data_IF_067715478484
#
_entry.id   IF_067715478484
#
_cell.length_a   1.000
_cell.length_b   1.000
_cell.length_c   1.000
_cell.angle_alpha   90.00
_cell.angle_beta   90.00
_cell.angle_gamma   90.00
#
_symmetry.space_group_name_H-M   'P 1'
#
loop_
_entity.id
_entity.type
_entity.pdbx_description
1 polymer ?
#
# COMPACT_ATOMS: atom_id res chain seq x y z
N UNK A 1 9.97 23.66 3.58
CA UNK A 1 10.36 22.90 4.59
C UNK A 1 9.96 23.63 6.03
N UNK A 2 9.58 22.42 6.87
CA UNK A 2 9.54 22.70 8.08
C UNK A 2 9.90 21.66 9.32
N UNK A 3 10.84 22.10 9.81
CA UNK A 3 11.77 20.98 11.33
C UNK A 3 10.52 21.13 12.45
N UNK A 4 9.85 19.97 12.71
CA UNK A 4 9.36 19.54 13.71
C UNK A 4 9.94 18.97 14.81
N UNK A 5 10.96 19.51 16.26
CA UNK A 5 11.22 18.67 17.34
C UNK A 5 10.79 19.12 18.40
N UNK A 6 11.32 18.36 19.44
CA UNK A 6 11.02 18.20 20.76
C UNK A 6 12.01 18.84 21.27
N UNK A 7 11.82 19.81 22.55
CA UNK A 7 12.63 20.35 23.78
C UNK A 7 12.21 20.10 24.95
N UNK A 8 13.17 19.46 25.83
CA UNK A 8 12.69 18.81 26.88
C UNK A 8 13.61 20.05 28.34
N UNK A 9 13.35 19.59 29.64
CA UNK A 9 14.09 19.64 30.92
C UNK A 9 15.06 19.25 31.04
N UNK A 10 15.64 18.48 30.54
CA UNK A 10 17.13 17.57 30.56
C UNK A 10 18.05 18.19 30.63
N UNK A 11 19.57 17.63 31.37
CA UNK A 11 20.78 18.45 31.46
C UNK A 11 21.04 18.26 29.97
N UNK A 12 21.27 19.28 29.32
CA UNK A 12 21.95 19.03 27.69
C UNK A 12 23.55 19.52 28.15
N UNK A 13 23.84 18.64 27.62
CA UNK A 13 25.97 19.00 27.54
C UNK A 13 26.02 18.97 26.22
N UNK A 14 26.88 19.73 25.80
CA UNK A 14 27.85 19.81 24.26
C UNK A 14 28.07 18.23 23.73
N UNK A 15 27.90 17.85 22.80
CA UNK A 15 27.87 16.97 22.33
C UNK A 15 28.35 17.02 20.75
N UNK A 16 29.32 16.11 19.55
CA UNK A 16 29.46 16.24 18.11
C UNK A 16 28.46 15.31 17.72
N UNK A 17 27.10 15.76 16.96
CA UNK A 17 26.51 15.04 16.29
C UNK A 17 27.07 14.66 15.21
N UNK A 18 26.63 13.31 14.56
CA UNK A 18 27.37 13.51 13.56
C UNK A 18 25.99 12.40 12.44
N UNK A 19 26.02 13.19 11.36
CA UNK A 19 25.24 12.66 10.27
C UNK A 19 25.92 12.57 9.02
N UNK A 20 26.13 11.30 8.78
CA UNK A 20 27.28 11.09 7.38
C UNK A 20 28.20 11.97 7.52
N UNK A 21 28.59 12.63 6.34
CA UNK A 21 30.08 13.51 6.50
C UNK A 21 29.49 14.87 7.45
N UNK A 22 28.32 15.15 7.63
CA UNK A 22 28.40 16.33 8.40
C UNK A 22 28.67 16.32 9.78
N UNK A 23 28.87 17.02 10.58
CA UNK A 23 29.51 17.11 12.36
C UNK A 23 28.74 18.46 12.56
N UNK A 24 28.26 18.65 13.77
CA UNK A 24 28.38 19.72 14.57
C UNK A 24 28.41 19.60 15.94
N UNK A 25 28.92 20.60 16.93
CA UNK A 25 29.38 20.29 17.94
C UNK A 25 27.95 21.15 18.89
N UNK A 26 27.19 20.79 19.37
CA UNK A 26 26.01 21.86 20.22
C UNK A 26 25.52 20.78 21.44
N UNK A 27 24.92 21.92 22.40
CA UNK A 27 24.14 20.96 23.21
C UNK A 27 22.43 20.46 23.01
N UNK A 28 21.75 21.14 21.35
CA UNK A 28 20.68 21.55 20.53
C UNK A 28 20.78 20.52 19.64
N UNK A 29 20.00 18.98 19.36
CA UNK A 29 20.40 18.53 18.49
C UNK A 29 19.38 19.65 17.23
N UNK A 30 18.24 19.91 17.58
CA UNK A 30 17.60 20.79 16.82
C UNK A 30 18.80 21.89 15.94
N UNK A 31 19.59 22.51 16.47
CA UNK A 31 20.63 23.45 16.22
C UNK A 31 21.61 22.80 14.88
N UNK A 32 22.13 21.77 15.36
CA UNK A 32 22.53 20.65 14.15
C UNK A 32 21.75 20.41 13.05
N UNK A 33 20.39 20.49 13.61
CA UNK A 33 19.33 20.17 11.99
C UNK A 33 19.16 21.63 11.48
N UNK A 34 19.40 22.53 11.86
CA UNK A 34 19.10 24.04 11.49
C UNK A 34 20.18 24.32 10.31
N UNK A 35 21.43 24.01 11.03
CA UNK A 35 22.61 24.16 10.08
C UNK A 35 22.81 23.25 8.82
N UNK A 36 21.84 22.02 8.75
CA UNK A 36 22.47 21.21 7.76
C UNK A 36 21.23 21.09 6.96
N UNK A 37 20.41 21.79 7.23
CA UNK A 37 19.02 21.40 6.07
C UNK A 37 18.15 22.84 5.67
N UNK A 38 18.94 23.74 6.60
CA UNK A 38 18.55 24.98 6.17
C UNK A 38 16.81 25.42 6.45
N UNK A 39 15.17 25.01 7.38
CA UNK A 39 14.21 24.85 7.13
C UNK A 39 14.10 26.12 7.16
N UNK A 40 12.97 26.43 6.47
CA UNK A 40 12.14 27.80 6.43
C UNK A 40 11.59 28.08 7.89
N UNK A 41 11.12 27.28 8.53
CA UNK A 41 10.47 27.05 9.70
C UNK A 41 10.70 25.89 10.45
N UNK A 42 10.94 26.64 12.19
CA UNK A 42 11.42 25.58 13.20
C UNK A 42 9.96 25.27 14.42
N UNK A 43 9.29 24.38 14.24
CA UNK A 43 8.21 24.17 15.13
C UNK A 43 8.89 23.80 16.86
N UNK A 44 8.92 23.90 17.49
CA UNK A 44 9.74 23.70 18.94
C UNK A 44 8.71 23.01 19.59
N UNK A 45 8.06 21.86 20.08
CA UNK A 45 7.37 20.98 20.76
C UNK A 45 7.79 21.63 22.49
N UNK A 46 7.22 22.36 23.17
CA UNK A 46 7.14 22.24 24.37
C UNK A 46 6.07 22.15 25.47
N UNK A 47 7.18 21.01 26.49
CA UNK A 47 5.84 21.24 27.93
C UNK A 47 5.73 22.83 28.19
N UNK A 48 5.07 23.12 29.35
CA UNK A 48 5.20 24.63 30.40
C UNK A 48 6.47 24.79 30.67
N UNK A 49 6.81 23.04 31.64
CA UNK A 49 8.83 23.66 32.22
C UNK A 49 9.83 23.54 31.06
N UNK A 50 9.39 22.80 30.16
CA UNK A 50 10.12 23.60 29.27
C UNK A 50 10.79 24.79 28.35
N UNK A 51 9.16 25.43 28.37
CA UNK A 51 9.59 26.89 28.40
C UNK A 51 9.50 27.67 28.74
N UNK A 52 9.51 27.37 30.07
CA UNK A 52 9.84 27.87 31.39
C UNK A 52 11.38 27.95 31.29
N UNK A 53 12.21 26.74 31.11
CA UNK A 53 13.47 26.44 31.43
C UNK A 53 14.50 27.28 30.53
N UNK A 54 15.87 27.13 30.99
CA UNK A 54 17.12 28.01 30.74
C UNK A 54 17.29 27.49 29.01
N UNK A 55 17.13 25.79 29.21
CA UNK A 55 17.48 25.15 27.63
C UNK A 55 16.29 25.54 26.69
N UNK A 56 15.19 26.89 27.24
CA UNK A 56 14.45 26.85 25.75
C UNK A 56 15.01 28.75 25.28
N UNK A 57 15.28 29.38 26.39
CA UNK A 57 16.01 30.50 25.80
C UNK A 57 17.46 30.68 25.57
N UNK A 58 18.52 29.39 25.49
CA UNK A 58 19.49 29.03 25.03
C UNK A 58 19.30 28.78 23.71
N UNK A 59 17.95 27.79 23.83
CA UNK A 59 18.28 27.71 22.11
C UNK A 59 17.66 28.49 20.95
N UNK A 60 16.76 29.20 21.72
CA UNK A 60 15.82 30.15 21.05
C UNK A 60 16.89 31.42 20.52
N UNK A 61 18.05 31.50 21.46
CA UNK A 61 19.12 32.30 21.08
C UNK A 61 19.89 32.35 19.82
N UNK A 62 20.12 30.74 19.99
CA UNK A 62 20.82 30.15 18.83
C UNK A 62 19.82 30.14 17.50
N UNK A 63 18.82 29.60 17.45
CA UNK A 63 18.33 29.73 16.52
C UNK A 63 17.70 31.16 15.68
N UNK A 64 17.70 32.10 16.63
CA UNK A 64 17.43 33.51 16.13
C UNK A 64 18.48 34.01 15.33
N UNK A 65 19.91 33.00 15.46
CA UNK A 65 21.11 33.31 14.47
C UNK A 65 20.94 32.91 12.97
N UNK A 66 20.08 32.73 12.50
CA UNK A 66 19.53 32.07 11.29
C UNK A 66 18.26 32.87 11.21
N UNK A 67 18.22 32.95 9.74
CA UNK A 67 16.76 33.79 9.13
C UNK A 67 16.33 32.68 8.44
N UNK A 68 15.24 31.72 9.98
CA UNK A 68 14.22 31.12 10.00
C UNK A 68 12.71 31.70 11.38
N UNK A 69 12.09 31.45 11.05
CA UNK A 69 10.50 31.48 11.76
C UNK A 69 10.85 29.98 12.66
N UNK A 70 10.57 30.92 13.57
CA UNK A 70 10.28 29.94 15.24
C UNK A 70 9.43 30.01 15.45
N UNK A 71 8.03 28.91 15.47
CA UNK A 71 7.13 28.82 16.01
C UNK A 71 7.35 28.17 17.69
N UNK A 72 6.65 28.65 18.94
CA UNK A 72 6.80 27.72 20.02
C UNK A 72 5.55 26.95 20.08
N UNK A 73 4.87 25.65 19.94
CA UNK A 73 4.23 25.14 20.25
C UNK A 73 3.97 24.27 21.57
N UNK A 74 3.05 24.75 22.12
CA UNK A 74 2.61 24.03 23.58
C UNK A 74 1.75 22.67 23.59
N UNK A 75 2.89 21.76 24.44
CA UNK A 75 2.46 20.36 24.34
C UNK A 75 1.74 20.29 25.91
N UNK A 76 1.09 19.11 26.42
CA UNK A 76 1.19 18.82 27.54
C UNK A 76 1.59 17.80 27.94
N UNK A 77 2.45 17.37 29.02
CA UNK A 77 3.19 16.51 29.88
C UNK A 77 3.17 14.92 29.12
N UNK A 78 2.23 14.23 28.79
CA UNK A 78 2.01 13.13 28.10
C UNK A 78 2.07 12.19 29.38
N UNK A 79 1.58 12.63 30.22
CA UNK A 79 0.82 11.48 31.78
C UNK A 79 -0.39 10.49 31.56
N UNK A 80 -0.67 10.65 30.37
CA UNK A 80 -2.29 9.91 30.55
C UNK A 80 -2.11 10.22 28.58
N UNK A 81 -3.58 9.05 28.26
CA UNK A 81 -3.67 9.22 26.88
C UNK A 81 -4.36 9.91 26.38
N UNK A 82 -5.07 10.70 27.68
CA UNK A 82 -5.76 11.98 26.89
C UNK A 82 -4.90 13.55 26.42
N UNK A 83 -2.99 13.04 27.17
CA UNK A 83 -2.60 13.76 26.99
C UNK A 83 -1.92 13.69 25.51
N UNK A 84 -1.68 12.23 26.09
CA UNK A 84 -1.14 11.98 24.19
C UNK A 84 -1.77 12.46 23.26
N UNK A 85 -3.07 11.96 22.86
CA UNK A 85 -3.86 12.66 22.09
C UNK A 85 -3.95 13.86 21.76
N UNK A 86 -3.95 14.83 22.64
CA UNK A 86 -3.92 16.71 23.22
C UNK A 86 -2.04 16.80 22.24
N UNK A 87 -1.12 15.97 22.22
CA UNK A 87 -0.07 16.24 21.91
C UNK A 87 -0.18 15.71 20.45
N UNK A 88 -0.57 14.60 19.82
CA UNK A 88 -0.79 14.16 18.53
C UNK A 88 -1.65 15.11 17.95
N UNK A 89 -2.88 16.08 18.26
CA UNK A 89 -3.65 16.77 17.78
C UNK A 89 -1.97 18.52 17.87
N UNK A 90 -1.72 18.43 18.40
CA UNK A 90 -0.61 19.85 18.42
C UNK A 90 0.10 19.86 17.21
N UNK A 91 0.78 18.74 17.38
CA UNK A 91 1.26 18.03 16.15
C UNK A 91 0.97 18.47 14.84
N UNK A 92 -0.54 17.75 14.43
CA UNK A 92 -0.97 17.55 13.63
C UNK A 92 -1.53 19.14 12.80
N UNK A 93 -1.90 20.25 13.84
CA UNK A 93 -3.10 21.48 13.16
C UNK A 93 -1.09 21.94 13.10
N UNK A 94 -0.27 21.89 13.52
CA UNK A 94 1.11 22.52 13.20
C UNK A 94 1.67 22.93 11.71
N UNK A 95 1.15 21.40 11.08
CA UNK A 95 1.25 21.16 9.74
C UNK A 95 -0.09 21.27 8.75
N UNK A 96 0.42 21.94 7.70
CA UNK A 96 -0.24 22.33 6.50
C UNK A 96 -0.30 20.90 5.82
N UNK A 97 -1.53 21.20 4.72
CA UNK A 97 -1.66 20.12 3.62
C UNK A 97 -0.24 20.35 2.35
N UNK A 98 0.19 19.44 2.37
CA UNK A 98 1.51 19.34 1.79
C UNK A 98 2.65 19.84 1.73
N UNK A 99 2.54 20.05 3.29
CA UNK A 99 3.99 20.48 3.54
C UNK A 99 5.22 19.12 3.41
N UNK A 100 6.28 20.05 3.45
CA UNK A 100 7.35 19.14 3.06
C UNK A 100 8.23 19.14 5.10
N UNK A 101 8.46 18.44 5.08
CA UNK A 101 8.91 18.17 6.94
C UNK A 101 9.97 17.55 6.80
N UNK A 102 10.88 18.10 8.29
CA UNK A 102 11.79 17.61 8.47
C UNK A 102 10.92 16.77 10.40
N UNK A 103 11.28 15.69 10.96
CA UNK A 103 10.85 15.14 11.98
C UNK A 103 12.08 14.75 12.38
N UNK A 104 12.51 15.70 13.96
CA UNK A 104 13.04 15.39 14.88
C UNK A 104 12.35 14.42 16.24
N UNK A 105 13.26 13.27 16.44
CA UNK A 105 12.36 12.31 17.38
C UNK A 105 13.66 12.16 18.66
N UNK A 106 14.50 13.00 18.74
CA UNK A 106 15.58 12.63 19.59
C UNK A 106 15.17 13.27 21.14
N UNK A 107 14.66 13.88 20.86
CA UNK A 107 14.09 14.20 22.77
C UNK A 107 12.63 14.35 22.93
N UNK A 108 11.93 12.45 22.90
CA UNK A 108 10.46 12.39 23.34
C UNK A 108 10.77 11.62 24.64
N UNK A 109 10.25 12.01 25.78
CA UNK A 109 10.16 11.24 26.62
C UNK A 109 9.15 9.84 26.74
N UNK A 110 9.77 8.80 26.71
CA UNK A 110 9.02 7.67 26.82
C UNK A 110 8.51 7.49 25.46
N UNK A 111 6.74 7.46 25.65
CA UNK A 111 5.89 7.21 24.28
C UNK A 111 6.02 7.82 23.11
N UNK A 112 6.93 9.01 23.32
CA UNK A 112 7.07 10.30 22.00
C UNK A 112 7.47 9.55 20.58
N UNK A 113 8.59 9.10 20.95
CA UNK A 113 9.31 8.59 19.32
C UNK A 113 8.10 7.75 18.57
N UNK A 114 7.09 6.67 19.18
CA UNK A 114 6.19 5.94 18.85
C UNK A 114 4.92 6.73 18.45
N UNK A 115 4.47 7.61 18.84
CA UNK A 115 3.80 8.88 18.89
C UNK A 115 4.45 9.34 17.92
N UNK A 116 5.23 10.33 17.58
CA UNK A 116 5.72 10.83 16.65
C UNK A 116 5.54 9.90 14.82
N UNK A 117 6.22 8.42 14.87
CA UNK A 117 6.00 7.93 13.72
C UNK A 117 4.73 7.45 13.65
N UNK A 118 3.89 7.13 14.75
CA UNK A 118 2.06 7.50 13.89
C UNK A 118 1.55 8.93 13.50
N UNK A 119 2.57 10.22 14.15
CA UNK A 119 1.70 11.58 13.47
C UNK A 119 2.31 11.29 12.26
N UNK A 120 3.42 10.91 12.16
CA UNK A 120 4.14 10.64 10.15
C UNK A 120 3.09 10.77 9.54
N UNK A 121 3.06 8.90 10.15
CA UNK A 121 2.25 8.01 8.72
C UNK A 121 0.66 9.16 8.57
N UNK A 122 0.04 8.95 9.26
CA UNK A 122 -1.20 10.09 9.81
C UNK A 122 -0.72 11.34 8.69
N UNK A 123 -0.02 11.95 9.06
CA UNK A 123 0.08 13.21 8.22
C UNK A 123 0.49 12.89 6.52
N UNK A 124 0.93 11.85 6.64
CA UNK A 124 1.26 11.57 4.91
C UNK A 124 -0.57 11.15 4.24
N UNK A 125 -1.00 10.48 5.28
CA UNK A 125 -2.21 10.33 4.76
C UNK A 125 -3.46 11.10 4.45
N UNK A 126 -3.33 12.42 5.22
CA UNK A 126 -4.43 13.01 6.26
C UNK A 126 -3.93 14.41 5.49
N UNK A 127 -2.76 15.19 5.31
CA UNK A 127 -2.27 16.30 4.71
C UNK A 127 -1.17 16.02 4.00
N UNK A 128 -0.92 15.00 3.20
CA UNK A 128 -0.22 14.85 2.03
C UNK A 128 0.86 15.41 2.02
N UNK A 129 1.62 15.13 3.42
CA UNK A 129 3.16 16.06 3.50
C UNK A 129 4.23 14.89 3.02
N UNK A 130 5.29 15.57 2.63
CA UNK A 130 6.45 15.36 2.27
C UNK A 130 7.28 14.77 3.07
N UNK A 131 7.67 13.96 3.63
CA UNK A 131 8.46 13.74 4.81
C UNK A 131 9.59 13.41 3.96
N UNK A 132 10.89 14.66 4.58
CA UNK A 132 12.04 14.81 3.99
C UNK A 132 13.21 13.97 4.64
N UNK A 133 12.55 14.01 5.48
CA UNK A 133 13.58 13.19 6.74
C UNK A 133 12.87 12.73 8.18
N UNK A 134 13.22 11.90 8.66
CA UNK A 134 12.96 11.39 10.46
C UNK A 134 14.17 11.40 11.05
N UNK A 135 14.60 12.11 11.66
CA UNK A 135 16.02 11.59 12.26
C UNK A 135 15.48 11.51 14.01
N UNK A 136 16.69 10.80 14.25
CA UNK A 136 17.04 10.60 15.93
C UNK A 136 18.76 10.82 16.35
N UNK A 137 18.98 12.17 17.08
CA UNK A 137 20.37 12.32 17.13
C UNK A 137 20.51 10.99 18.38
N UNK A 138 21.48 10.30 18.23
CA UNK A 138 21.15 8.96 19.52
C UNK A 138 22.20 9.32 20.38
N UNK A 139 22.11 10.96 21.49
CA UNK A 139 22.95 11.12 22.61
C UNK A 139 23.38 9.66 23.25
N UNK A 140 22.60 8.98 23.69
CA UNK A 140 22.94 7.96 24.77
C UNK A 140 23.64 7.10 23.79
N UNK A 141 24.15 6.83 22.88
CA UNK A 141 24.90 6.10 21.86
C UNK A 141 26.09 6.92 21.88
N UNK A 142 26.73 7.84 22.36
CA UNK A 142 27.87 8.57 22.07
C UNK A 142 28.93 7.61 22.18
N UNK A 143 30.28 8.05 21.33
CA UNK A 143 31.43 7.02 21.76
C UNK A 143 32.54 8.07 21.74
N UNK A 144 33.27 8.67 22.50
CA UNK A 144 34.10 9.88 22.21
C UNK A 144 33.95 11.33 22.14
N UNK A 145 32.72 11.59 22.49
CA UNK A 145 31.82 12.53 22.61
C UNK A 145 31.21 12.90 21.28
N UNK A 146 31.18 11.98 20.64
CA UNK A 146 30.74 12.01 19.09
C UNK A 146 29.24 10.98 19.28
N UNK A 147 27.92 11.53 19.07
CA UNK A 147 26.63 11.15 19.29
C UNK A 147 26.35 11.07 17.47
N UNK A 148 26.23 9.69 17.40
CA UNK A 148 25.43 9.20 15.62
C UNK A 148 23.91 9.75 15.52
N UNK A 149 24.06 10.22 14.70
CA UNK A 149 22.16 10.41 13.88
C UNK A 149 21.50 9.43 12.77
N UNK A 150 20.67 8.74 13.10
CA UNK A 150 20.07 7.74 12.64
C UNK A 150 19.00 8.39 12.04
N UNK A 151 19.27 8.44 10.31
CA UNK A 151 17.83 8.44 9.24
C UNK A 151 16.95 7.46 9.43
N UNK A 152 15.66 7.37 9.97
CA UNK A 152 14.27 6.67 9.93
C UNK A 152 13.86 6.42 9.03
N UNK A 153 13.46 7.46 8.22
CA UNK A 153 12.99 7.84 6.94
C UNK A 153 12.28 6.21 6.51
N UNK A 154 13.38 5.38 6.21
CA UNK A 154 13.27 4.08 5.22
C UNK A 154 12.09 3.29 6.35
N UNK A 155 11.87 3.70 7.74
CA UNK A 155 10.67 3.07 8.43
C UNK A 155 9.18 3.21 8.57
N UNK A 156 9.43 4.95 7.99
CA UNK A 156 8.08 5.71 7.64
C UNK A 156 7.85 4.84 6.36
N UNK A 157 8.77 4.89 5.31
CA UNK A 157 8.44 4.05 4.14
C UNK A 157 7.84 2.90 3.92
N UNK A 158 8.50 1.97 5.35
CA UNK A 158 7.85 0.87 5.23
C UNK A 158 6.63 0.54 5.87
N UNK A 159 5.44 1.41 6.16
CA UNK A 159 4.15 1.38 6.35
C UNK A 159 3.56 1.77 4.96
N UNK A 160 4.35 2.58 4.32
CA UNK A 160 3.70 2.30 2.91
C UNK A 160 3.57 0.95 2.24
N UNK A 161 4.41 0.87 2.22
CA UNK A 161 5.42 -0.66 1.52
C UNK A 161 3.92 -1.59 1.99
N UNK A 162 3.91 -1.96 3.49
CA UNK A 162 3.15 -2.84 4.07
C UNK A 162 1.45 -2.20 3.70
N UNK A 163 0.94 -1.26 3.31
CA UNK A 163 -0.49 -0.55 3.53
C UNK A 163 -0.54 -0.70 1.82
N UNK A 164 0.52 -0.45 0.90
CA UNK A 164 0.48 -0.92 -0.71
C UNK A 164 -0.23 -2.66 -0.67
N UNK A 165 0.77 -3.28 -0.64
CA UNK A 165 0.88 -4.73 -0.40
C UNK A 165 -0.49 -5.50 0.24
N UNK A 166 -1.10 -4.85 0.95
CA UNK A 166 -2.41 -5.00 1.69
C UNK A 166 -3.23 -5.17 0.91
N UNK A 167 -3.18 -3.62 0.23
CA UNK A 167 -4.12 -3.16 -1.17
C UNK A 167 -4.46 -3.97 -2.18
N UNK A 168 -3.11 -4.24 -2.67
CA UNK A 168 -3.43 -5.11 -3.52
C UNK A 168 -3.84 -6.41 -3.52
N UNK A 169 -3.05 -7.35 -2.16
CA UNK A 169 -3.78 -8.60 -1.90
C UNK A 169 -5.31 -8.68 -1.37
N UNK A 170 -5.68 -7.44 -1.10
CA UNK A 170 -6.95 -7.41 -0.42
C UNK A 170 -8.07 -6.92 -1.52
N UNK A 171 -7.68 -5.91 -2.65
CA UNK A 171 -8.43 -5.92 -3.48
C UNK A 171 -7.91 -5.98 -5.16
N UNK A 172 -7.02 -6.29 -5.56
CA UNK A 172 -6.49 -6.66 -6.70
C UNK A 172 -5.86 -5.46 -7.32
N UNK A 173 -5.78 -4.63 -6.64
CA UNK A 173 -5.36 -3.19 -7.36
C UNK A 173 -3.75 -2.86 -6.99
N UNK A 174 -2.92 -3.10 -7.61
CA UNK A 174 -1.27 -2.67 -7.51
C UNK A 174 -0.84 -1.63 -7.27
N UNK A 175 -1.88 -0.50 -8.06
CA UNK A 175 -1.71 0.73 -8.36
C UNK A 175 -0.75 1.48 -7.57
N UNK A 176 -0.72 1.72 -6.39
CA UNK A 176 -0.02 2.12 -5.36
C UNK A 176 0.99 1.32 -4.65
N UNK A 177 1.30 0.13 -4.63
CA UNK A 177 2.53 -0.56 -4.85
C UNK A 177 3.58 -0.61 -6.30
N UNK A 178 2.77 -0.13 -7.27
CA UNK A 178 4.06 0.15 -8.32
C UNK A 178 4.47 1.51 -8.52
N UNK A 179 3.72 2.28 -7.83
CA UNK A 179 3.73 3.81 -7.84
C UNK A 179 5.14 3.93 -6.61
N UNK A 180 5.22 3.69 -5.64
CA UNK A 180 6.05 3.31 -4.64
C UNK A 180 7.39 2.78 -5.06
N UNK A 181 7.38 1.29 -5.94
CA UNK A 181 8.69 0.99 -6.72
C UNK A 181 9.11 1.88 -8.37
N UNK A 182 8.19 2.28 -8.51
CA UNK A 182 8.77 3.65 -9.34
C UNK A 182 9.30 4.69 -9.11
N UNK A 183 8.64 5.37 -7.92
CA UNK A 183 8.98 6.33 -7.27
C UNK A 183 10.44 6.39 -6.19
N UNK A 184 10.78 4.91 -5.81
CA UNK A 184 11.93 4.22 -4.73
C UNK A 184 13.00 4.51 -6.21
N UNK A 185 12.87 3.37 -7.51
CA UNK A 185 14.19 3.92 -8.57
C UNK A 185 14.47 5.48 -8.96
N UNK A 186 13.13 6.26 -8.93
CA UNK A 186 13.53 7.51 -9.70
C UNK A 186 14.57 8.25 -8.39
N UNK A 187 13.84 8.01 -7.47
CA UNK A 187 14.87 8.66 -6.01
C UNK A 187 16.43 8.17 -6.07
N UNK A 188 16.21 7.10 -6.13
CA UNK A 188 17.71 6.28 -6.16
C UNK A 188 18.67 7.06 -6.94
N UNK A 189 18.03 7.10 -8.61
CA UNK A 189 18.55 7.78 -9.66
C UNK A 189 18.94 9.08 -9.41
N UNK A 190 18.37 10.06 -8.78
CA UNK A 190 18.26 11.22 -8.82
C UNK A 190 19.10 11.83 -7.66
N UNK A 191 19.51 10.81 -6.20
CA UNK A 191 19.86 10.89 -5.48
C UNK A 191 21.75 10.44 -5.93
N UNK A 192 21.54 10.05 -6.70
CA UNK A 192 23.08 9.80 -7.58
C UNK A 192 23.70 8.18 -6.63
N UNK A 193 22.98 7.43 -6.09
CA UNK A 193 23.71 6.05 -5.50
C UNK A 193 24.40 5.51 -6.17
N UNK A 194 25.46 5.17 -6.29
CA UNK A 194 26.69 4.39 -6.85
C UNK A 194 26.10 2.96 -7.73
N UNK A 195 25.36 1.98 -6.96
CA UNK A 195 24.46 1.11 -8.23
C UNK A 195 23.04 1.34 -7.57
N UNK A 196 21.94 2.33 -8.39
CA UNK A 196 20.49 2.28 -8.08
C UNK A 196 19.80 1.57 -8.52
N UNK A 197 18.75 0.65 -8.16
CA UNK A 197 17.84 -0.24 -8.51
C UNK A 197 17.47 -0.39 -10.00
N UNK A 198 17.51 -0.88 -10.81
CA UNK A 198 16.94 -1.07 -11.88
C UNK A 198 15.96 -2.09 -12.28
N UNK A 199 15.62 -2.96 -11.09
CA UNK A 199 14.69 -3.98 -11.04
C UNK A 199 13.04 -3.65 -11.33
N UNK A 200 13.26 -2.41 -10.34
CA UNK A 200 11.41 -1.49 -9.14
C UNK A 200 11.00 -1.08 -10.59
N UNK A 201 11.19 -0.46 -11.09
CA UNK A 201 10.59 -0.21 -12.32
C UNK A 201 9.68 -1.78 -13.22
N UNK A 202 10.45 -2.55 -13.74
CA UNK A 202 10.20 -4.11 -14.67
C UNK A 202 8.83 -4.38 -13.29
N UNK A 203 8.95 -4.34 -12.29
CA UNK A 203 8.04 -5.05 -11.11
C UNK A 203 6.86 -4.20 -11.32
N UNK A 204 7.41 -3.13 -11.11
CA UNK A 204 6.03 -1.94 -11.27
C UNK A 204 5.05 -2.03 -12.53
N UNK A 205 5.70 -1.96 -14.02
CA UNK A 205 4.91 -2.15 -15.03
C UNK A 205 4.18 -4.35 -14.73
N UNK A 206 4.66 -4.90 -14.07
CA UNK A 206 4.46 -6.23 -14.16
C UNK A 206 2.94 -6.50 -13.19
N UNK A 207 3.31 -5.72 -11.91
CA UNK A 207 2.18 -5.31 -11.02
C UNK A 207 1.00 -4.73 -11.63
N UNK A 208 1.26 -3.23 -12.40
CA UNK A 208 0.18 -2.36 -13.45
C UNK A 208 -0.44 -3.71 -14.10
N UNK A 209 0.30 -4.62 -15.48
CA UNK A 209 -0.41 -5.49 -16.51
C UNK A 209 -1.46 -6.48 -15.32
N UNK A 210 -1.16 -7.11 -14.16
CA UNK A 210 -1.69 -8.10 -13.49
C UNK A 210 -3.06 -7.44 -12.82
N UNK A 211 -2.79 -6.36 -12.17
CA UNK A 211 -3.81 -5.45 -12.15
C UNK A 211 -4.84 -4.66 -12.80
N UNK A 212 -4.58 -4.43 -14.22
CA UNK A 212 -5.19 -3.79 -15.07
C UNK A 212 -6.33 -5.32 -15.70
N UNK A 213 -5.43 -6.40 -15.69
CA UNK A 213 -6.34 -7.81 -16.54
C UNK A 213 -7.02 -8.27 -15.08
N UNK A 214 -6.76 -8.02 -14.06
CA UNK A 214 -7.65 -8.34 -12.61
C UNK A 214 -8.57 -7.67 -13.07
N UNK A 215 -9.02 -6.30 -12.73
CA UNK A 215 -9.66 -5.04 -12.55
C UNK A 215 -10.45 -5.17 -13.90
N UNK A 216 -10.50 -5.46 -15.18
CA UNK A 216 -11.30 -6.16 -16.59
C UNK A 216 -11.99 -7.23 -16.71
N UNK A 217 -11.19 -8.01 -15.62
CA UNK A 217 -11.77 -9.51 -15.45
C UNK A 217 -11.16 -9.96 -17.22
N UNK A 218 -9.99 -9.61 -17.38
CA UNK A 218 -9.39 -10.54 -18.60
C UNK A 218 -8.49 -11.81 -18.05
N UNK A 219 -9.35 -12.87 -17.51
CA UNK A 219 -9.01 -14.12 -17.15
C UNK A 219 -7.53 -14.91 -18.13
N UNK A 220 -7.76 -14.62 -18.94
CA UNK A 220 -7.07 -15.57 -19.88
C UNK A 220 -5.82 -15.10 -20.13
N UNK A 221 -5.47 -12.82 -19.58
CA UNK A 221 -3.76 -13.34 -19.81
C UNK A 221 -3.52 -13.19 -18.17
N UNK A 222 -4.02 -12.98 -16.90
CA UNK A 222 -3.42 -13.27 -15.59
C UNK A 222 -2.47 -13.88 -15.26
N UNK A 223 -2.31 -15.24 -15.77
CA UNK A 223 -1.96 -16.50 -15.52
C UNK A 223 -0.47 -16.23 -16.07
N UNK A 224 -0.58 -15.52 -17.33
CA UNK A 224 0.76 -15.00 -18.08
C UNK A 224 1.58 -13.87 -17.45
N UNK A 225 1.19 -12.50 -17.01
CA UNK A 225 1.24 -11.39 -16.34
C UNK A 225 2.02 -12.01 -15.08
N UNK A 226 1.22 -13.02 -14.00
CA UNK A 226 1.86 -12.79 -12.82
C UNK A 226 2.82 -14.00 -13.30
N UNK A 227 2.95 -14.89 -14.48
CA UNK A 227 4.28 -15.55 -13.84
C UNK A 227 5.38 -14.45 -14.92
N UNK A 228 5.18 -13.07 -15.38
CA UNK A 228 5.96 -12.60 -15.93
C UNK A 228 6.11 -11.46 -14.29
N UNK A 229 5.17 -11.32 -13.89
CA UNK A 229 5.27 -10.34 -12.44
C UNK A 229 6.74 -10.82 -11.49
N UNK A 230 6.15 -12.47 -11.56
CA UNK A 230 7.03 -13.24 -10.19
C UNK A 230 8.51 -13.93 -10.92
N UNK A 231 9.00 -13.85 -12.11
CA UNK A 231 10.13 -13.57 -12.72
C UNK A 231 10.79 -12.29 -12.51
N UNK A 232 9.90 -11.48 -12.47
CA UNK A 232 10.67 -10.02 -12.56
C UNK A 232 11.23 -9.78 -11.17
N UNK A 233 10.35 -10.08 -10.01
CA UNK A 233 10.52 -10.40 -8.70
C UNK A 233 11.74 -11.08 -7.98
N UNK A 234 11.82 -12.50 -8.59
CA UNK A 234 12.99 -13.41 -8.41
C UNK A 234 14.46 -13.13 -9.45
N UNK A 235 14.21 -12.22 -10.47
CA UNK A 235 15.66 -11.71 -10.74
C UNK A 235 15.99 -10.37 -10.49
N UNK A 236 15.07 -9.69 -10.12
CA UNK A 236 15.39 -8.09 -8.66
C UNK A 236 15.63 -8.45 -7.53
N UNK A 237 15.25 -9.71 -6.72
CA UNK A 237 15.70 -9.86 -5.34
C UNK A 237 17.13 -9.88 -4.96
N UNK A 238 18.31 -9.96 -5.52
CA UNK A 238 19.42 -9.67 -4.93
C UNK A 238 19.82 -8.48 -5.04
N UNK A 239 19.21 -7.51 -6.10
CA UNK A 239 19.18 -6.23 -6.20
C UNK A 239 18.60 -5.63 -4.91
N UNK A 240 17.23 -6.03 -4.82
CA UNK A 240 15.69 -5.38 -3.77
C UNK A 240 16.50 -5.83 -2.18
N UNK A 241 17.52 -6.71 -1.96
CA UNK A 241 17.59 -7.50 -0.59
C UNK A 241 18.88 -6.09 -0.37
N UNK A 242 19.61 -5.79 -1.18
CA UNK A 242 20.79 -4.86 -1.07
C UNK A 242 20.42 -3.23 -0.80
N UNK A 243 19.52 -3.23 -1.56
CA UNK A 243 18.28 -1.47 -1.25
C UNK A 243 17.58 -1.69 -0.27
N UNK A 244 16.65 -2.40 0.01
CA UNK A 244 15.75 -3.03 0.82
C UNK A 244 15.19 -3.76 1.31
N UNK A 245 15.58 -4.18 2.65
CA UNK A 245 15.32 -5.74 3.32
C UNK A 245 14.08 -5.97 3.44
N UNK A 246 13.13 -5.03 3.73
CA UNK A 246 11.52 -5.18 4.32
C UNK A 246 11.10 -5.66 3.07
N UNK A 247 11.00 -5.05 1.97
CA UNK A 247 10.38 -5.57 0.64
C UNK A 247 10.72 -7.05 0.26
N UNK A 248 11.56 -7.64 0.28
CA UNK A 248 11.57 -9.07 -0.05
C UNK A 248 10.51 -9.74 0.51
N UNK A 249 9.95 -9.53 2.10
CA UNK A 249 9.29 -10.81 2.58
C UNK A 249 7.81 -9.74 2.03
N UNK A 250 7.66 -8.80 2.04
CA UNK A 250 6.13 -8.52 1.03
C UNK A 250 6.31 -8.95 0.17
N UNK A 251 7.24 -8.89 -0.96
CA UNK A 251 6.78 -9.40 -2.63
C UNK A 251 6.20 -10.61 -2.90
N UNK A 252 7.51 -11.69 -1.81
CA UNK A 252 7.39 -12.91 -1.57
C UNK A 252 5.85 -13.06 -1.22
N UNK A 253 5.12 -12.51 -0.29
CA UNK A 253 3.76 -12.47 0.18
C UNK A 253 2.95 -12.58 -1.00
N UNK A 254 3.29 -11.28 -2.19
CA UNK A 254 2.78 -11.28 -3.77
C UNK A 254 2.69 -12.15 -4.64
N UNK A 255 4.28 -12.99 -4.86
CA UNK A 255 3.91 -13.98 -5.39
C UNK A 255 3.14 -15.12 -4.65
N UNK A 256 3.73 -15.84 -3.29
CA UNK A 256 2.62 -16.95 -2.79
C UNK A 256 1.34 -16.47 -3.25
N UNK A 257 0.32 -14.94 -3.05
CA UNK A 257 -1.04 -15.08 -3.38
C UNK A 257 -1.39 -14.99 -4.42
N UNK A 258 -0.43 -14.80 -5.76
CA UNK A 258 -1.08 -14.95 -7.35
C UNK A 258 -0.38 -15.99 -7.83
N UNK A 259 0.63 -17.02 -7.32
CA UNK A 259 1.50 -17.93 -7.85
C UNK A 259 0.18 -19.17 -8.32
N UNK A 260 -0.92 -19.32 -7.83
CA UNK A 260 -1.97 -20.40 -7.68
C UNK A 260 -2.64 -19.95 -9.20
N UNK A 261 -3.00 -19.11 -9.82
CA UNK A 261 -3.48 -18.61 -10.92
C UNK A 261 -3.08 -18.64 -12.35
N UNK A 262 -1.69 -18.94 -12.05
CA UNK A 262 -0.58 -19.56 -13.11
C UNK A 262 -1.01 -20.09 -14.14
N UNK A 263 -1.50 -21.13 -13.85
CA UNK A 263 -1.53 -22.14 -15.18
C UNK A 263 -2.78 -21.96 -16.07
N UNK A 264 -3.62 -20.63 -15.26
CA UNK A 264 -4.43 -20.06 -16.41
C UNK A 264 -5.56 -21.15 -17.11
N UNK A 265 -6.31 -21.71 -16.85
CA UNK A 265 -7.19 -22.97 -17.03
C UNK A 265 -8.20 -22.82 -16.18
N UNK A 266 -9.21 -23.85 -16.59
CA UNK A 266 -10.81 -23.94 -16.37
C UNK A 266 -10.49 -24.08 -14.79
N UNK A 267 -9.84 -24.77 -14.15
CA UNK A 267 -9.62 -25.08 -12.56
C UNK A 267 -9.25 -23.55 -12.35
N UNK A 268 -8.40 -22.99 -12.52
CA UNK A 268 -7.82 -21.57 -12.49
C UNK A 268 -9.04 -20.30 -12.34
N UNK A 269 -9.55 -20.12 -13.46
CA UNK A 269 -10.65 -19.05 -13.63
C UNK A 269 -11.97 -19.81 -12.82
N UNK A 270 -12.14 -20.91 -12.21
CA UNK A 270 -13.44 -20.81 -11.42
C UNK A 270 -12.56 -20.91 -10.53
N UNK A 271 -11.00 -20.59 -9.74
CA UNK A 271 -10.53 -20.23 -8.24
C UNK A 271 -11.03 -18.65 -7.94
N UNK A 272 -10.97 -18.06 -9.62
CA UNK A 272 -10.78 -16.39 -9.78
C UNK A 272 -12.18 -16.09 -9.57
N UNK A 273 -12.91 -16.79 -10.03
CA UNK A 273 -14.53 -16.23 -9.55
C UNK A 273 -14.23 -16.14 -7.85
N UNK A 274 -14.47 -17.02 -7.38
CA UNK A 274 -14.42 -17.66 -5.86
C UNK A 274 -13.87 -16.23 -5.44
N UNK A 275 -12.24 -15.80 -5.76
CA UNK A 275 -11.54 -14.91 -5.68
C UNK A 275 -12.05 -13.12 -5.75
N UNK A 276 -12.69 -12.97 -7.06
CA UNK A 276 -13.40 -11.84 -7.32
C UNK A 276 -14.72 -11.83 -6.20
N UNK A 277 -15.67 -13.15 -5.78
CA UNK A 277 -16.46 -12.96 -4.63
C UNK A 277 -15.68 -12.73 -3.37
N UNK A 278 -15.11 -13.14 -2.51
CA UNK A 278 -14.03 -13.09 -1.29
C UNK A 278 -14.09 -11.39 -1.25
N UNK A 279 -13.61 -10.44 -2.50
CA UNK A 279 -13.32 -8.83 -2.79
C UNK A 279 -14.51 -7.96 -3.00
N UNK A 280 -15.34 -8.74 -3.05
CA UNK A 280 -17.13 -7.97 -3.40
C UNK A 280 -16.70 -7.43 -4.81
N UNK A 281 -15.74 -8.04 -5.60
CA UNK A 281 -16.35 -7.98 -7.23
C UNK A 281 -16.96 -8.94 -7.67
N UNK A 282 -18.37 -7.92 -7.58
CA UNK A 282 -19.61 -8.94 -8.47
C UNK A 282 -19.69 -9.33 -9.48
N UNK A 283 -19.56 -7.42 -9.83
CA UNK A 283 -19.57 -7.80 -11.73
C UNK A 283 -18.65 -9.05 -12.49
N UNK A 284 -17.12 -8.92 -11.58
CA UNK A 284 -16.05 -9.72 -12.33
C UNK A 284 -16.52 -10.97 -12.21
N UNK A 285 -16.87 -11.17 -10.47
CA UNK A 285 -17.20 -12.57 -10.38
C UNK A 285 -18.38 -13.17 -11.64
N UNK A 286 -19.36 -12.75 -11.87
CA UNK A 286 -20.27 -13.19 -12.55
C UNK A 286 -20.35 -13.34 -14.17
N UNK A 287 -19.55 -11.91 -14.50
CA UNK A 287 -19.20 -12.10 -16.02
C UNK A 287 -18.24 -13.25 -16.52
N UNK A 288 -17.13 -13.44 -15.20
CA UNK A 288 -16.53 -14.69 -15.22
C UNK A 288 -16.90 -15.85 -15.57
N UNK A 289 -18.06 -16.12 -14.59
CA UNK A 289 -18.93 -17.10 -14.36
C UNK A 289 -19.61 -17.19 -15.64
N UNK A 290 -20.01 -16.54 -16.05
CA UNK A 290 -20.64 -16.69 -17.71
C UNK A 290 -19.98 -17.50 -18.54
N UNK A 291 -18.61 -16.73 -18.68
CA UNK A 291 -17.65 -17.29 -19.91
C UNK A 291 -16.97 -18.67 -19.34
N UNK A 292 -17.08 -18.80 -18.07
CA UNK A 292 -16.59 -20.35 -17.84
C UNK A 292 -17.72 -21.10 -18.14
N UNK A 293 -18.52 -21.23 -18.09
CA UNK A 293 -20.22 -22.49 -18.18
C UNK A 293 -19.61 -22.40 -19.52
N UNK A 294 -19.41 -21.47 -20.62
CA UNK A 294 -19.28 -21.51 -22.16
C UNK A 294 -17.94 -22.08 -22.55
N UNK A 295 -16.51 -22.08 -21.47
CA UNK A 295 -15.48 -22.54 -21.65
C UNK A 295 -15.86 -24.07 -21.37
N UNK A 296 -16.16 -24.31 -19.90
CA UNK A 296 -16.73 -25.36 -19.98
C UNK A 296 -17.74 -26.40 -20.72
N UNK A 297 -18.42 -25.33 -21.16
CA UNK A 297 -19.43 -26.33 -22.60
C UNK A 297 -18.17 -26.75 -23.89
N UNK A 298 -17.76 -26.04 -24.18
CA UNK A 298 -16.94 -26.14 -25.42
C UNK A 298 -16.14 -27.49 -25.05
N UNK A 299 -15.58 -27.51 -23.96
CA UNK A 299 -14.55 -28.15 -23.53
C UNK A 299 -15.44 -29.81 -23.03
N UNK A 300 -16.53 -30.20 -22.72
CA UNK A 300 -17.50 -31.39 -22.69
C UNK A 300 -17.86 -31.91 -24.04
N UNK A 301 -17.39 -30.96 -25.03
CA UNK A 301 -17.92 -31.24 -26.32
C UNK A 301 -16.54 -31.56 -27.32
N UNK A 302 -15.21 -31.51 -26.88
CA UNK A 302 -14.12 -31.47 -27.46
C UNK A 302 -13.75 -30.49 -28.03
N UNK A 303 -14.46 -29.31 -28.07
CA UNK A 303 -14.26 -28.55 -28.47
C UNK A 303 -12.88 -27.71 -28.19
N UNK A 304 -12.30 -26.80 -28.72
CA UNK A 304 -11.31 -25.83 -28.02
C UNK A 304 -11.84 -24.46 -27.89
N UNK A 305 -11.78 -23.61 -26.69
CA UNK A 305 -12.58 -22.57 -26.07
C UNK A 305 -12.21 -21.38 -26.10
N UNK A 306 -10.79 -21.63 -26.68
CA UNK A 306 -10.29 -20.57 -27.37
C UNK A 306 -10.47 -20.08 -28.90
N UNK A 307 -11.24 -20.92 -29.86
CA UNK A 307 -11.77 -20.66 -31.12
C UNK A 307 -13.53 -19.89 -31.15
N UNK A 308 -13.47 -18.87 -31.55
CA UNK A 308 -14.49 -18.31 -31.35
C UNK A 308 -15.76 -18.67 -31.91
N UNK A 309 -15.60 -19.51 -32.60
CA UNK A 309 -17.11 -20.70 -33.59
C UNK A 309 -17.09 -21.61 -32.44
N UNK A 310 -16.37 -22.04 -31.77
CA UNK A 310 -16.74 -23.13 -30.78
C UNK A 310 -17.21 -22.53 -29.83
N UNK A 311 -16.88 -21.12 -29.36
CA UNK A 311 -17.94 -20.52 -28.30
C UNK A 311 -18.84 -19.75 -28.49
N UNK A 312 -19.37 -19.57 -29.70
CA UNK A 312 -20.41 -19.53 -30.14
C UNK A 312 -21.84 -21.03 -30.60
N UNK A 313 -21.17 -21.80 -30.90
CA UNK A 313 -21.53 -23.06 -30.95
C UNK A 313 -21.84 -23.79 -29.07
N UNK A 314 -21.51 -23.05 -28.39
CA UNK A 314 -21.66 -23.84 -27.24
C UNK A 314 -22.61 -22.84 -26.26
N UNK A 315 -22.49 -21.34 -26.67
CA UNK A 315 -23.58 -20.66 -26.19
C UNK A 315 -25.20 -20.99 -26.29
N UNK A 316 -24.80 -21.31 -28.33
CA UNK A 316 -25.96 -21.61 -28.73
C UNK A 316 -26.53 -23.31 -28.46
N UNK A 317 -25.61 -23.67 -27.77
CA UNK A 317 -26.22 -24.92 -26.85
C UNK A 317 -26.99 -24.70 -25.68
N UNK A 318 -26.04 -23.96 -24.95
CA UNK A 318 -26.78 -23.76 -23.34
C UNK A 318 -27.97 -22.61 -23.66
N UNK A 319 -27.91 -21.57 -24.33
CA UNK A 319 -29.51 -21.06 -25.05
C UNK A 319 -30.35 -21.86 -25.52
N UNK A 320 -30.04 -23.30 -26.36
CA UNK A 320 -31.16 -23.57 -26.30
C UNK A 320 -31.67 -24.70 -25.20
N UNK A 321 -31.24 -25.17 -24.53
CA UNK A 321 -31.09 -25.97 -23.24
C UNK A 321 -31.88 -25.42 -22.24
N UNK A 322 -32.01 -24.17 -22.17
CA UNK A 322 -32.79 -23.19 -21.03
C UNK A 322 -33.93 -23.31 -21.56
N UNK A 323 -34.31 -23.16 -23.13
CA UNK A 323 -35.66 -23.14 -23.55
C UNK A 323 -36.00 -24.69 -24.21
N UNK A 324 -35.63 -25.81 -23.64
CA UNK A 324 -36.16 -26.85 -23.69
C UNK A 324 -35.42 -27.96 -22.68
N UNK A 325 -36.34 -27.83 -21.41
CA UNK A 325 -36.49 -28.80 -20.99
C UNK A 325 -36.41 -30.45 -20.91
N UNK A 326 -35.64 -31.04 -21.82
CA UNK A 326 -35.13 -32.46 -21.74
C UNK A 326 -34.24 -33.01 -21.21
N UNK A 327 -34.47 -33.60 -20.37
CA UNK A 327 -33.96 -34.61 -19.05
C UNK A 327 -32.28 -35.44 -19.88
N UNK A 328 -31.83 -35.00 -18.84
CA UNK A 328 -30.37 -35.52 -18.58
C UNK A 328 -29.44 -35.14 -17.49
N UNK A 329 -28.80 -35.86 -16.38
CA UNK A 329 -28.84 -35.84 -15.17
C UNK A 329 -27.81 -34.32 -15.31
N UNK A 330 -26.36 -33.95 -15.91
CA UNK A 330 -25.49 -32.87 -16.05
C UNK A 330 -26.01 -31.83 -17.14
N UNK A 331 -26.91 -31.97 -18.28
CA UNK A 331 -27.07 -31.12 -18.81
C UNK A 331 -28.44 -30.42 -17.88
N UNK A 332 -28.90 -30.74 -16.41
CA UNK A 332 -29.83 -30.10 -15.35
C UNK A 332 -28.66 -29.17 -15.28
N UNK A 333 -27.68 -29.96 -14.62
CA UNK A 333 -27.27 -28.99 -13.44
C UNK A 333 -26.69 -27.66 -14.71
N UNK A 334 -25.88 -27.36 -15.24
CA UNK A 334 -25.79 -26.38 -16.60
C UNK A 334 -26.85 -25.81 -16.99
N UNK A 335 -28.25 -26.42 -16.91
CA UNK A 335 -28.86 -25.46 -17.34
C UNK A 335 -29.44 -24.53 -16.42
N UNK A 336 -29.60 -24.75 -15.12
CA UNK A 336 -29.72 -24.69 -14.00
C UNK A 336 -29.55 -23.46 -13.42
N UNK A 337 -27.85 -23.55 -14.03
CA UNK A 337 -26.57 -22.21 -13.64
C UNK A 337 -26.73 -21.41 -14.82
N UNK A 338 -26.86 -21.82 -15.67
CA UNK A 338 -26.84 -20.72 -17.37
C UNK A 338 -27.55 -19.88 -17.12
N UNK A 339 -28.94 -20.16 -16.87
CA UNK A 339 -30.13 -18.65 -16.93
C UNK A 339 -30.05 -18.14 -15.48
N UNK A 340 -29.98 -18.19 -14.34
CA UNK A 340 -29.55 -17.74 -13.11
C UNK A 340 -28.22 -16.58 -13.33
N UNK A 341 -26.84 -17.03 -13.82
CA UNK A 341 -26.07 -16.67 -14.00
C UNK A 341 -26.06 -15.54 -15.08
N UNK A 342 -26.81 -15.39 -16.43
CA UNK A 342 -27.42 -14.93 -17.60
C UNK A 342 -27.63 -13.91 -17.32
N UNK A 343 -29.65 -13.74 -16.41
CA UNK A 343 -30.29 -13.17 -16.07
C UNK A 343 -29.27 -11.91 -14.79
N UNK A 344 -28.49 -12.74 -13.61
CA UNK A 344 -27.56 -11.92 -12.41
C UNK A 344 -26.49 -10.91 -13.65
N UNK A 345 -26.14 -11.10 -14.53
CA UNK A 345 -25.10 -10.35 -15.37
C UNK A 345 -25.30 -9.78 -15.35
N UNK A 346 -26.78 -9.61 -16.40
CA UNK A 346 -27.39 -8.69 -17.08
C UNK A 346 -28.15 -7.62 -16.39
N UNK A 347 -28.89 -7.93 -15.36
CA UNK A 347 -29.10 -7.24 -14.27
C UNK A 347 -27.97 -6.24 -13.79
N UNK A 348 -26.59 -6.83 -13.25
CA UNK A 348 -25.34 -5.70 -12.83
C UNK A 348 -25.66 -4.90 -14.31
N UNK A 349 -24.87 -6.00 -15.62
CA UNK A 349 -24.56 -4.77 -16.51
C UNK A 349 -25.36 -3.43 -17.06
N UNK A 350 -26.99 -3.61 -16.43
CA UNK A 350 -27.66 -2.44 -17.25
C UNK A 350 -27.63 -1.44 -16.00
N UNK A 351 -26.73 -1.51 -15.21
CA UNK A 351 -26.62 -0.36 -14.18
C UNK A 351 -28.10 0.14 -13.60
N UNK A 352 -28.87 -0.60 -13.18
CA UNK A 352 -30.14 -0.05 -13.16
C UNK A 352 -30.88 0.26 -14.33
N UNK A 353 -30.66 0.60 -15.37
CA UNK A 353 -31.83 1.64 -16.15
C UNK A 353 -32.67 0.45 -16.57
N UNK A 354 -33.76 0.62 -16.73
CA UNK A 354 -34.78 -0.36 -17.70
C UNK A 354 -35.66 -1.61 -16.78
N UNK A 355 -35.34 -1.31 -15.26
CA UNK A 355 -35.54 -2.35 -14.42
C UNK A 355 -35.79 -1.82 -13.11
N UNK A 356 -36.83 -2.11 -12.37
CA UNK A 356 -37.59 -1.72 -11.13
C UNK A 356 -36.67 -2.42 -9.42
N UNK A 357 -35.74 -3.66 -9.77
CA UNK A 357 -35.47 -4.25 -9.10
C UNK A 357 -34.24 -3.72 -7.97
N UNK A 358 -34.45 -3.10 -7.13
CA UNK A 358 -33.28 -2.97 -6.18
C UNK A 358 -31.81 -3.96 -6.16
N UNK A 359 -30.67 -3.46 -6.00
CA UNK A 359 -29.60 -4.18 -5.98
C UNK A 359 -29.07 -5.23 -5.11
N UNK A 360 -29.99 -5.19 -4.33
CA UNK A 360 -30.11 -6.06 -2.93
C UNK A 360 -29.62 -7.54 -3.50
N UNK A 361 -28.28 -8.30 -2.33
CA UNK A 361 -28.44 -9.59 -2.28
C UNK A 361 -27.36 -9.84 -3.51
N UNK A 362 -26.83 -9.56 -3.95
CA UNK A 362 -26.31 -9.64 -5.23
C UNK A 362 -25.04 -10.58 -4.95
N UNK A 363 -24.50 -9.88 -4.07
CA UNK A 363 -23.21 -10.84 -3.89
C UNK A 363 -23.76 -11.78 -3.39
N UNK A 364 -24.45 -12.67 -2.31
CA UNK A 364 -24.80 -13.39 -1.89
C UNK A 364 -25.89 -14.57 -2.86
N UNK A 365 -26.52 -13.71 -4.10
CA UNK A 365 -26.85 -14.57 -5.28
C UNK A 365 -25.42 -15.16 -6.06
N UNK A 366 -24.91 -14.43 -6.59
CA UNK A 366 -23.10 -14.47 -7.24
C UNK A 366 -22.50 -15.83 -6.09
N UNK A 367 -22.79 -15.48 -5.04
CA UNK A 367 -21.80 -16.72 -4.29
C UNK A 367 -22.69 -18.12 -4.18
N UNK A 368 -24.28 -18.01 -4.23
CA UNK A 368 -25.03 -19.29 -4.23
C UNK A 368 -24.60 -19.88 -5.48
N UNK A 369 -24.47 -19.34 -6.70
CA UNK A 369 -23.99 -19.94 -7.44
C UNK A 369 -23.18 -20.41 -8.03
N UNK A 370 -22.00 -19.56 -7.53
CA UNK A 370 -20.59 -20.24 -7.78
C UNK A 370 -20.12 -22.00 -6.77
N UNK A 371 -21.33 -21.30 -5.78
CA UNK A 371 -21.09 -23.04 -5.30
C UNK A 371 -21.64 -24.27 -5.61
N UNK A 372 -22.68 -23.82 -6.56
CA UNK A 372 -23.11 -24.76 -7.98
C UNK A 372 -22.29 -24.85 -8.69
N UNK A 373 -21.52 -23.88 -9.03
CA UNK A 373 -20.44 -24.15 -10.17
C UNK A 373 -19.59 -24.87 -9.99
N UNK A 374 -19.06 -24.41 -8.23
CA UNK A 374 -18.11 -25.73 -7.66
C UNK A 374 -18.58 -27.25 -8.24
N UNK A 375 -20.02 -27.27 -7.89
CA UNK A 375 -20.04 -28.95 -8.06
C UNK A 375 -19.80 -29.48 -9.57
N UNK A 376 -19.29 -28.94 -10.55
CA UNK A 376 -19.48 -29.07 -11.91
C UNK A 376 -18.02 -29.83 -12.08
N UNK A 377 -17.86 -30.85 -12.40
CA UNK A 377 -16.47 -32.10 -12.23
C UNK A 377 -15.38 -31.09 -13.24
N UNK A 378 -14.04 -31.18 -13.36
CA UNK A 378 -13.62 -30.28 -14.43
C UNK A 378 -13.43 -31.29 -15.27
N UNK A 379 -13.80 -31.45 -16.81
CA UNK A 379 -13.65 -32.63 -17.99
C UNK A 379 -11.89 -32.67 -18.35
#
# INVERSE_FOLDING_TARGET
>A
MKLITFLGTGRYQPVIYQWGERQKETKFFAEALVEWLEPKTVCVMLTQGARDSENWDALKAQLQQHSIEVHEVLIPDGKNEQELWQIFQRVADTVEIGDELVFDITHGFRSIPVLGLLAVAYLKQVKRVQIRHLLYGAYEAKEDNVAPVFDLTPFAELLDWLTAVKMFIATGNASELADLLDEAQNNAYKRGLPEPPKALKPIARSLRSVSESLMVCQAPYVGSEIRELITKIEQGEPEIHQWTQPLVPLLETVKQTYAPYIPNNLETHRALIGWYLERSHAMQAITLMREWLVSYQCRLEGKDPELMRHREAAEDTLNSLERNTRSGQHREELVDLWGPVSNLRNRIAHCGCGRSEQVEGVLQQASELYQRLCRLPIP
#
